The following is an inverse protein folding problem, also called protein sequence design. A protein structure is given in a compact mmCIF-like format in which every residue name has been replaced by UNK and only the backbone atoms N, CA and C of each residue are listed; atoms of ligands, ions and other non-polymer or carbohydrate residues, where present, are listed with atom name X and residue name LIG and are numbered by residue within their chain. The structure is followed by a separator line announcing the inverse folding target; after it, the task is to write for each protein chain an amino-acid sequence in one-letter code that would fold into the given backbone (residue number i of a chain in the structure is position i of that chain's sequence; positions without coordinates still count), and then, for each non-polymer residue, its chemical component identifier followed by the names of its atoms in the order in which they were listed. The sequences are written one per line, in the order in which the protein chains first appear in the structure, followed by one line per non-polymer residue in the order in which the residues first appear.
data_IF_071796184711
#
_entry.id   IF_071796184711
#
_cell.length_a   1.000
_cell.length_b   1.000
_cell.length_c   1.000
_cell.angle_alpha   90.00
_cell.angle_beta   90.00
_cell.angle_gamma   90.00
#
_symmetry.space_group_name_H-M   'P 1'
#
loop_
_entity.id
_entity.type
_entity.pdbx_description
1 polymer ?
#
# COMPACT_ATOMS: atom_id res chain seq x y z
N UNK A 1 -17.79 40.03 -55.62
CA UNK A 1 -17.73 39.12 -54.39
C UNK A 1 -16.26 39.34 -53.62
N UNK A 2 -16.62 39.14 -52.35
CA UNK A 2 -15.58 39.67 -51.55
C UNK A 2 -14.91 37.85 -51.09
N UNK A 3 -13.62 38.02 -51.21
CA UNK A 3 -12.97 37.04 -50.13
C UNK A 3 -13.40 36.23 -48.65
N UNK A 4 -13.78 35.21 -48.57
CA UNK A 4 -13.94 34.98 -46.77
C UNK A 4 -12.75 35.41 -45.92
N UNK A 5 -12.54 35.52 -44.90
CA UNK A 5 -11.50 36.00 -44.29
C UNK A 5 -11.67 34.18 -43.67
N UNK A 6 -10.54 33.65 -43.54
CA UNK A 6 -10.15 32.63 -42.53
C UNK A 6 -9.12 33.10 -41.15
N UNK A 7 -10.57 33.28 -40.21
CA UNK A 7 -10.36 33.51 -39.02
C UNK A 7 -10.07 31.63 -38.28
N UNK A 8 -8.43 32.00 -38.28
CA UNK A 8 -7.71 31.34 -37.51
C UNK A 8 -7.38 31.73 -35.87
N UNK A 9 -8.48 31.19 -34.87
CA UNK A 9 -8.61 31.72 -33.29
C UNK A 9 -7.61 30.66 -33.07
N UNK A 10 -6.43 30.83 -32.51
CA UNK A 10 -5.13 30.54 -31.70
C UNK A 10 -6.01 30.47 -30.18
N UNK A 11 -6.16 29.09 -30.27
CA UNK A 11 -5.77 28.41 -28.60
C UNK A 11 -4.89 28.84 -27.79
N UNK A 12 -4.49 29.64 -27.32
CA UNK A 12 -3.46 29.89 -26.17
C UNK A 12 -4.11 29.28 -24.84
N UNK A 13 -3.07 28.16 -24.80
CA UNK A 13 -3.09 27.60 -23.42
C UNK A 13 -2.21 28.54 -23.00
N UNK A 14 -2.43 29.25 -21.77
CA UNK A 14 -1.56 29.46 -21.19
C UNK A 14 -1.62 29.42 -19.58
N UNK A 15 -0.51 28.45 -18.95
CA UNK A 15 -0.53 28.92 -17.85
C UNK A 15 0.17 29.81 -17.13
N UNK A 16 -1.20 30.16 -16.41
CA UNK A 16 -0.94 31.81 -15.78
C UNK A 16 -0.28 31.91 -14.72
N UNK A 17 1.29 31.99 -14.75
CA UNK A 17 1.80 32.49 -13.61
C UNK A 17 1.43 33.87 -13.12
N UNK A 18 1.22 34.19 -12.22
CA UNK A 18 0.80 35.58 -11.55
C UNK A 18 1.38 36.49 -12.60
N UNK A 19 0.79 37.48 -13.54
CA UNK A 19 1.49 38.44 -14.48
C UNK A 19 1.52 38.81 -15.65
N UNK A 20 0.67 38.00 -16.74
CA UNK A 20 0.65 37.81 -17.83
C UNK A 20 -0.85 38.73 -18.09
N UNK A 21 -1.33 39.41 -18.42
CA UNK A 21 -2.24 40.50 -19.23
C UNK A 21 -3.65 39.44 -19.45
N UNK A 22 -4.49 39.58 -18.83
CA UNK A 22 -5.50 38.32 -18.93
C UNK A 22 -6.39 38.86 -20.74
N UNK A 23 -6.80 38.23 -21.48
CA UNK A 23 -7.44 38.39 -23.01
C UNK A 23 -8.65 39.52 -22.65
N UNK A 24 -9.06 40.28 -23.21
CA UNK A 24 -10.10 41.45 -23.64
C UNK A 24 -10.84 40.72 -23.35
N UNK A 25 -11.06 39.27 -24.25
CA UNK A 25 -12.67 38.53 -24.81
C UNK A 25 -12.65 37.70 -23.33
N UNK A 26 -14.28 36.97 -23.57
CA UNK A 26 -14.60 35.97 -22.50
C UNK A 26 -13.87 35.04 -22.55
N UNK A 27 -13.79 34.19 -21.27
CA UNK A 27 -12.74 32.96 -21.28
C UNK A 27 -13.09 32.24 -20.31
N UNK A 28 -13.03 30.89 -20.15
CA UNK A 28 -13.38 30.32 -18.85
C UNK A 28 -11.71 29.97 -18.20
N UNK A 29 -11.77 29.54 -16.89
CA UNK A 29 -10.20 29.74 -15.66
C UNK A 29 -10.91 28.36 -15.31
N UNK A 30 -9.99 27.61 -15.73
CA UNK A 30 -10.50 26.13 -14.98
C UNK A 30 -9.37 25.90 -13.81
N UNK A 31 -10.01 26.25 -12.88
CA UNK A 31 -8.99 26.23 -11.38
C UNK A 31 -8.75 24.40 -11.05
N UNK A 32 -7.46 23.52 -10.82
CA UNK A 32 -7.67 22.38 -10.33
C UNK A 32 -7.45 22.33 -8.71
N UNK A 33 -8.15 21.53 -8.01
CA UNK A 33 -8.17 21.53 -6.64
C UNK A 33 -8.42 19.39 -6.72
N UNK A 34 -8.20 19.20 -5.31
CA UNK A 34 -8.01 17.89 -5.18
C UNK A 34 -8.44 17.81 -3.68
N UNK A 35 -9.03 16.93 -3.83
CA UNK A 35 -9.92 16.24 -1.84
C UNK A 35 -8.59 15.24 -1.28
N UNK A 36 -7.52 14.61 -2.12
CA UNK A 36 -6.84 13.82 -1.77
C UNK A 36 -5.32 14.38 -0.94
N UNK A 37 -4.51 13.65 -0.13
CA UNK A 37 -3.34 14.23 -0.20
C UNK A 37 -2.28 14.50 -1.63
N UNK A 38 -1.62 15.40 -1.56
CA UNK A 38 -0.67 15.57 -3.06
C UNK A 38 0.92 15.95 -2.23
N UNK A 39 1.86 15.41 -3.16
CA UNK A 39 2.92 15.75 -2.92
C UNK A 39 3.26 17.06 -2.28
N UNK A 40 4.53 17.21 -1.48
CA UNK A 40 5.01 18.76 -0.84
C UNK A 40 6.57 18.79 -1.35
N UNK A 41 6.72 19.46 -1.89
CA UNK A 41 8.02 19.75 -2.14
C UNK A 41 8.97 20.29 -1.37
N UNK A 42 10.01 19.56 -1.32
CA UNK A 42 11.05 20.76 -0.11
C UNK A 42 10.74 19.95 1.04
N UNK A 43 10.14 19.29 1.64
CA UNK A 43 9.62 18.74 2.88
C UNK A 43 9.90 17.28 3.14
N UNK A 44 10.78 16.53 3.52
CA UNK A 44 10.91 14.98 3.73
C UNK A 44 9.12 14.58 4.66
N UNK A 45 8.70 14.11 3.90
CA UNK A 45 6.80 13.49 4.63
C UNK A 45 7.46 12.32 5.28
N UNK A 46 6.97 12.72 6.30
CA UNK A 46 7.35 11.84 7.71
C UNK A 46 6.80 10.57 7.89
N UNK A 47 6.58 9.85 8.75
CA UNK A 47 5.68 8.63 8.35
C UNK A 47 4.30 8.87 9.10
N UNK A 48 4.40 10.07 9.70
CA UNK A 48 3.03 10.37 10.30
C UNK A 48 1.92 11.59 8.71
N UNK A 49 2.65 11.61 8.15
CA UNK A 49 2.00 12.70 6.71
C UNK A 49 1.37 11.78 5.74
N UNK A 50 -0.08 12.64 5.29
CA UNK A 50 -0.47 11.46 4.66
C UNK A 50 0.13 11.26 3.16
N UNK A 51 0.01 9.62 2.70
CA UNK A 51 0.41 9.19 1.42
C UNK A 51 -0.38 9.89 0.43
N UNK A 52 0.80 10.89 -0.69
CA UNK A 52 0.17 11.50 -1.68
C UNK A 52 -0.66 9.73 -2.93
N UNK A 53 -1.12 10.15 -3.42
CA UNK A 53 -1.76 9.21 -4.05
C UNK A 53 -1.78 9.60 -5.71
N UNK A 54 -1.26 10.99 -6.16
CA UNK A 54 -1.15 11.76 -7.29
C UNK A 54 -0.61 12.68 -7.52
N UNK A 55 0.67 12.64 -8.61
CA UNK A 55 1.41 13.36 -8.55
C UNK A 55 1.68 14.50 -9.69
N UNK A 56 0.93 14.09 -10.47
CA UNK A 56 0.85 14.75 -12.08
C UNK A 56 -1.18 14.24 -12.58
N UNK A 57 -0.98 15.19 -13.10
CA UNK A 57 -2.51 15.56 -14.18
C UNK A 57 -2.09 15.53 -14.91
N UNK A 58 -2.67 14.72 -16.52
CA UNK A 58 -2.78 14.99 -17.56
C UNK A 58 -4.29 15.75 -18.15
N UNK A 59 -4.42 16.92 -18.70
CA UNK A 59 -5.27 17.66 -18.93
C UNK A 59 -4.97 17.32 -20.53
N UNK A 60 -6.41 17.40 -20.89
CA UNK A 60 -7.14 17.26 -22.70
C UNK A 60 -7.86 18.05 -23.22
N UNK A 61 -8.05 18.42 -23.72
CA UNK A 61 -9.34 19.26 -24.76
C UNK A 61 -9.90 18.50 -25.93
N UNK A 62 -11.25 18.09 -25.97
CA UNK A 62 -11.26 16.95 -26.85
C UNK A 62 -12.33 17.50 -27.60
N UNK A 63 -12.68 17.48 -28.72
CA UNK A 63 -14.05 17.50 -29.72
C UNK A 63 -14.93 16.74 -28.88
N UNK A 64 -16.29 16.57 -29.34
CA UNK A 64 -17.59 15.89 -29.24
C UNK A 64 -17.08 14.49 -29.95
N UNK A 65 -16.22 14.17 -30.64
CA UNK A 65 -15.86 13.48 -31.27
C UNK A 65 -14.42 12.39 -30.47
N UNK A 66 -14.06 12.66 -29.90
CA UNK A 66 -12.91 12.13 -28.89
C UNK A 66 -11.53 12.57 -29.36
N UNK A 67 -11.03 13.56 -30.21
CA UNK A 67 -10.07 14.42 -31.01
C UNK A 67 -10.25 14.81 -29.82
N UNK A 68 -8.44 15.31 -30.30
CA UNK A 68 -7.66 16.83 -29.70
C UNK A 68 -8.13 18.15 -30.30
N UNK A 69 -8.64 18.97 -29.26
CA UNK A 69 -8.99 20.21 -29.95
C UNK A 69 -7.57 20.93 -30.90
N UNK A 70 -6.88 20.87 -30.40
CA UNK A 70 -5.62 21.15 -31.06
C UNK A 70 -4.71 20.43 -30.57
N UNK A 71 -3.31 20.85 -31.41
CA UNK A 71 -2.25 20.17 -31.41
C UNK A 71 -1.12 20.21 -30.08
N UNK A 72 -1.77 21.12 -29.36
CA UNK A 72 -1.35 21.57 -27.86
C UNK A 72 -2.19 21.44 -26.88
N UNK A 73 -3.33 21.00 -26.81
CA UNK A 73 -4.20 20.90 -26.38
C UNK A 73 -4.35 19.47 -25.60
N UNK A 74 -3.12 18.50 -25.27
CA UNK A 74 -2.42 18.11 -23.78
C UNK A 74 -1.82 18.13 -23.31
N UNK A 75 -1.45 18.15 -22.17
CA UNK A 75 -0.59 18.65 -21.13
C UNK A 75 -0.36 17.95 -19.88
N UNK A 76 0.76 17.37 -19.64
CA UNK A 76 0.93 17.27 -18.16
C UNK A 76 0.90 18.25 -16.98
N UNK A 77 0.63 18.42 -15.72
CA UNK A 77 0.94 19.19 -15.11
C UNK A 77 1.11 18.40 -14.15
N UNK A 78 2.38 18.75 -13.23
CA UNK A 78 2.64 18.48 -11.75
C UNK A 78 1.26 18.69 -10.32
N UNK A 79 0.85 18.03 -9.63
CA UNK A 79 0.11 18.08 -8.96
C UNK A 79 0.76 18.06 -7.53
N UNK A 80 0.89 19.55 -7.20
CA UNK A 80 2.09 19.95 -5.85
C UNK A 80 0.87 20.39 -4.89
N UNK A 81 0.73 20.21 -3.21
CA UNK A 81 0.05 21.01 -2.35
C UNK A 81 0.25 22.29 -2.84
N UNK A 82 1.44 22.91 -2.81
CA UNK A 82 1.83 24.15 -2.41
C UNK A 82 1.05 25.13 -4.32
N UNK A 83 1.09 24.31 -5.25
CA UNK A 83 0.81 25.28 -6.39
C UNK A 83 -0.51 24.85 -6.24
N UNK A 84 -1.35 23.95 -5.58
CA UNK A 84 -3.36 24.33 -5.43
C UNK A 84 -3.45 25.19 -4.78
N UNK A 85 -2.93 25.27 -3.64
CA UNK A 85 -3.24 26.24 -2.67
C UNK A 85 -2.55 27.44 -3.14
N UNK A 86 -1.81 27.77 -4.25
CA UNK A 86 -1.45 29.13 -5.23
C UNK A 86 -2.72 28.66 -6.11
N UNK A 87 -3.36 28.39 -6.55
CA UNK A 87 -4.87 28.10 -7.39
C UNK A 87 -4.11 27.85 -8.88
N UNK A 88 -3.78 26.70 -8.78
CA UNK A 88 -3.38 26.36 -10.59
C UNK A 88 -4.23 26.24 -11.07
N UNK A 89 -3.87 26.46 -12.10
CA UNK A 89 -5.44 26.77 -13.20
C UNK A 89 -5.06 26.76 -14.67
N UNK A 90 -6.09 26.69 -15.61
CA UNK A 90 -5.19 26.60 -17.03
C UNK A 90 -6.90 27.52 -17.61
N UNK A 91 -6.48 28.26 -18.38
CA UNK A 91 -7.47 28.73 -19.54
C UNK A 91 -7.81 28.34 -20.86
N UNK A 92 -9.05 28.76 -21.28
CA UNK A 92 -9.40 28.12 -22.17
C UNK A 92 -10.35 29.26 -22.96
N UNK A 93 -9.95 29.49 -23.92
CA UNK A 93 -10.39 31.14 -24.97
C UNK A 93 -11.17 30.75 -26.17
N UNK A 94 -12.09 28.86 -26.05
CA UNK A 94 -13.02 28.78 -27.35
C UNK A 94 -13.94 28.86 -27.18
N UNK A 95 -14.52 29.24 -28.38
CA UNK A 95 -15.87 29.66 -28.46
C UNK A 95 -16.83 27.73 -28.57
N UNK A 96 -17.32 26.96 -28.15
CA UNK A 96 -18.06 26.26 -28.48
C UNK A 96 -18.24 24.69 -26.63
N UNK A 97 -18.76 23.78 -27.25
CA UNK A 97 -18.81 22.90 -26.21
C UNK A 97 -17.63 21.68 -26.45
N UNK A 98 -16.63 22.34 -25.90
CA UNK A 98 -15.49 21.37 -25.64
C UNK A 98 -15.98 20.38 -24.32
N UNK A 99 -14.59 19.28 -24.27
CA UNK A 99 -14.90 18.63 -23.34
C UNK A 99 -13.60 18.82 -22.38
N UNK A 100 -13.12 18.95 -21.17
CA UNK A 100 -12.14 18.64 -20.42
C UNK A 100 -12.08 17.45 -20.20
N UNK A 101 -10.88 16.42 -20.10
CA UNK A 101 -10.53 15.32 -20.33
C UNK A 101 -9.31 15.40 -18.88
N UNK A 102 -9.80 15.23 -17.97
CA UNK A 102 -8.39 15.15 -16.54
C UNK A 102 -8.05 13.77 -16.25
N UNK A 103 -7.37 13.27 -16.32
CA UNK A 103 -6.50 12.06 -15.66
C UNK A 103 -5.63 12.48 -14.59
N UNK A 104 -5.75 12.36 -13.58
CA UNK A 104 -4.35 12.41 -12.36
C UNK A 104 -4.25 11.06 -11.90
N UNK A 105 -2.71 10.84 -11.85
CA UNK A 105 -2.03 9.66 -11.32
C UNK A 105 -0.54 9.84 -11.02
N UNK A 106 -0.25 8.61 -10.97
CA UNK A 106 1.30 8.59 -10.28
C UNK A 106 2.09 8.26 -11.04
N UNK A 107 3.26 9.36 -11.35
CA UNK A 107 3.87 9.03 -12.39
C UNK A 107 5.14 8.15 -12.26
N UNK A 108 5.05 7.24 -11.59
CA UNK A 108 6.28 6.00 -11.48
C UNK A 108 5.34 4.94 -11.85
N UNK A 109 4.36 5.20 -12.01
CA UNK A 109 3.02 3.59 -11.99
C UNK A 109 2.59 3.71 -13.48
N UNK A 110 3.15 4.79 -14.30
CA UNK A 110 2.68 5.02 -15.59
C UNK A 110 3.24 4.56 -17.07
N UNK A 111 2.75 3.26 -17.14
CA UNK A 111 3.08 3.00 -18.59
C UNK A 111 1.88 1.92 -19.39
N UNK A 112 1.33 2.20 -19.87
CA UNK A 112 0.84 1.54 -21.42
C UNK A 112 0.14 0.30 -21.48
N UNK A 113 -0.20 -0.45 -20.53
CA UNK A 113 -1.11 -1.65 -21.36
C UNK A 113 -2.46 -2.24 -20.36
N UNK A 114 -2.57 -1.48 -19.43
CA UNK A 114 -3.85 -1.97 -18.64
C UNK A 114 -4.01 -1.52 -17.06
N UNK A 115 -5.44 -0.74 -17.12
CA UNK A 115 -6.31 -0.97 -15.58
C UNK A 115 -5.45 0.13 -14.92
N UNK A 116 -5.03 1.10 -14.75
CA UNK A 116 -4.43 2.42 -14.29
C UNK A 116 -5.63 2.52 -13.18
N UNK A 117 -5.16 3.02 -11.91
CA UNK A 117 -6.02 3.17 -10.64
C UNK A 117 -5.45 4.90 -10.65
N UNK A 118 -6.15 5.40 -11.39
CA UNK A 118 -6.34 6.79 -11.40
C UNK A 118 -7.65 7.49 -11.08
N UNK A 119 -7.98 8.56 -11.20
CA UNK A 119 -8.65 9.79 -11.49
C UNK A 119 -9.03 10.11 -12.82
N UNK A 120 -10.15 9.96 -13.70
CA UNK A 120 -10.67 10.19 -14.50
C UNK A 120 -12.23 10.91 -14.58
N UNK A 121 -12.10 12.30 -15.68
CA UNK A 121 -12.66 12.83 -15.28
C UNK A 121 -13.24 13.67 -16.63
N UNK A 122 -14.23 13.31 -17.65
CA UNK A 122 -14.87 13.59 -18.72
C UNK A 122 -15.70 15.05 -18.33
N UNK A 123 -15.46 16.69 -18.27
CA UNK A 123 -16.19 17.43 -18.22
C UNK A 123 -16.72 18.43 -19.26
N UNK A 124 -17.77 19.16 -19.27
CA UNK A 124 -18.03 20.09 -20.26
C UNK A 124 -17.69 21.30 -19.70
N UNK A 125 -16.96 22.30 -20.50
CA UNK A 125 -16.53 23.57 -20.31
C UNK A 125 -17.74 24.02 -20.49
N UNK A 126 -17.97 25.02 -19.60
CA UNK A 126 -19.08 25.89 -19.73
C UNK A 126 -18.99 27.46 -21.01
N UNK A 127 -19.78 27.46 -21.06
CA UNK A 127 -20.02 28.78 -22.15
C UNK A 127 -19.25 29.87 -22.06
N UNK A 128 -18.24 30.65 -22.29
CA UNK A 128 -17.51 31.68 -21.65
C UNK A 128 -18.41 32.88 -21.92
N UNK A 129 -18.04 33.94 -20.97
CA UNK A 129 -18.29 35.19 -20.48
C UNK A 129 -18.78 36.19 -21.89
N UNK A 130 -19.56 36.97 -22.41
CA UNK A 130 -19.62 37.56 -23.10
C UNK A 130 -17.82 38.36 -23.44
N UNK A 131 -17.55 38.94 -22.11
CA UNK A 131 -16.38 39.48 -21.44
C UNK A 131 -15.86 39.11 -20.09
N UNK A 132 -15.02 39.27 -19.61
CA UNK A 132 -14.44 38.65 -18.95
C UNK A 132 -14.13 37.42 -17.91
N UNK A 133 -13.61 36.58 -16.94
CA UNK A 133 -13.28 35.52 -16.73
C UNK A 133 -14.93 35.13 -15.71
N UNK A 134 -14.95 33.17 -16.50
CA UNK A 134 -15.68 32.52 -15.73
C UNK A 134 -15.29 31.22 -15.16
N UNK A 135 -15.03 31.37 -14.02
CA UNK A 135 -13.93 30.45 -13.42
C UNK A 135 -15.03 29.45 -12.93
N UNK A 136 -14.22 28.56 -13.06
CA UNK A 136 -14.68 27.11 -12.56
C UNK A 136 -13.57 25.78 -12.10
N UNK A 137 -14.00 24.71 -11.01
CA UNK A 137 -13.08 24.29 -10.63
C UNK A 137 -13.68 22.58 -11.04
N UNK A 138 -12.27 22.21 -11.09
CA UNK A 138 -12.14 20.97 -11.61
C UNK A 138 -11.64 20.16 -10.46
N UNK A 139 -11.98 19.02 -9.49
CA UNK A 139 -11.59 18.67 -8.09
C UNK A 139 -11.41 16.89 -8.94
N UNK A 140 -10.06 16.56 -8.49
CA UNK A 140 -9.77 15.20 -8.10
C UNK A 140 -10.23 14.68 -7.18
N UNK A 141 -11.28 13.87 -7.11
CA UNK A 141 -12.15 13.41 -5.78
C UNK A 141 -11.74 11.95 -5.19
N UNK A 142 -11.79 11.22 -4.17
CA UNK A 142 -11.33 10.05 -3.60
C UNK A 142 -12.25 9.81 -4.01
N UNK A 143 -13.60 10.09 -4.32
CA UNK A 143 -14.45 8.83 -4.72
C UNK A 143 -15.03 8.56 -6.55
N UNK A 144 -13.70 9.58 -6.97
CA UNK A 144 -13.88 9.03 -8.50
C UNK A 144 -12.34 8.42 -8.91
N UNK A 145 -11.32 7.55 -7.92
CA UNK A 145 -10.44 6.78 -8.34
C UNK A 145 -10.92 5.41 -8.49
N UNK A 146 -10.02 5.19 -9.86
CA UNK A 146 -10.67 3.76 -10.64
C UNK A 146 -11.86 3.80 -10.98
N UNK A 147 -12.90 5.42 -11.46
CA UNK A 147 -13.98 5.56 -11.57
C UNK A 147 -14.68 6.46 -12.12
N UNK A 148 -14.26 6.20 -13.51
CA UNK A 148 -14.60 7.72 -14.52
C UNK A 148 -15.77 8.45 -13.76
N UNK A 149 -15.70 9.81 -14.11
CA UNK A 149 -16.57 10.90 -13.48
C UNK A 149 -16.66 11.01 -15.05
N UNK A 150 -18.40 10.88 -15.60
CA UNK A 150 -18.60 11.41 -16.90
C UNK A 150 -18.08 10.61 -17.69
N UNK A 151 -18.05 10.90 -18.92
CA UNK A 151 -17.60 10.29 -20.24
C UNK A 151 -17.60 11.04 -21.45
N UNK A 152 -17.14 10.83 -22.94
CA UNK A 152 -17.50 11.75 -23.49
C UNK A 152 -18.77 12.03 -24.33
N UNK A 153 -19.73 11.05 -24.38
CA UNK A 153 -21.08 10.89 -24.71
C UNK A 153 -21.53 12.07 -23.63
N UNK A 154 -21.48 11.68 -22.77
CA UNK A 154 -22.41 12.04 -21.40
C UNK A 154 -21.62 12.71 -19.83
N UNK A 155 -20.62 13.98 -20.34
CA UNK A 155 -19.63 14.94 -19.65
C UNK A 155 -20.26 15.49 -18.43
N UNK A 156 -19.67 15.29 -17.02
CA UNK A 156 -19.78 15.85 -15.84
C UNK A 156 -20.03 17.68 -16.06
N UNK A 157 -20.33 18.28 -14.95
CA UNK A 157 -20.28 19.93 -15.06
C UNK A 157 -18.92 19.76 -13.69
N UNK A 158 -18.15 20.81 -14.41
CA UNK A 158 -17.03 21.63 -13.72
C UNK A 158 -17.87 22.14 -12.70
N UNK A 159 -17.17 22.80 -11.33
CA UNK A 159 -18.02 23.17 -9.75
C UNK A 159 -18.05 24.98 -10.12
N UNK A 160 -19.04 25.32 -9.67
CA UNK A 160 -18.64 27.13 -10.76
C UNK A 160 -18.26 27.73 -9.23
N UNK A 161 -17.33 28.67 -9.55
CA UNK A 161 -16.47 29.85 -9.00
C UNK A 161 -15.00 28.57 -8.99
N UNK A 162 -13.98 29.54 -8.11
CA UNK A 162 -12.63 28.99 -7.57
C UNK A 162 -13.21 28.31 -6.19
N UNK A 163 -11.98 26.92 -6.41
CA UNK A 163 -11.80 26.32 -5.17
C UNK A 163 -12.32 26.80 -3.64
N UNK A 164 -13.15 26.35 -3.04
CA UNK A 164 -13.46 26.56 -1.49
C UNK A 164 -11.70 27.11 -0.66
N UNK A 165 -12.06 27.73 0.21
CA UNK A 165 -11.19 27.67 1.01
C UNK A 165 -11.25 27.93 2.55
N UNK A 166 -11.35 27.11 3.72
CA UNK A 166 -10.34 26.03 3.21
C UNK A 166 -11.06 24.64 2.41
N UNK A 167 -10.16 23.87 2.27
CA UNK A 167 -10.62 23.05 1.25
C UNK A 167 -11.12 21.85 2.20
N UNK A 168 -12.41 21.36 1.44
CA UNK A 168 -13.01 19.78 2.62
C UNK A 168 -11.66 18.82 2.02
N UNK A 169 -11.07 17.88 2.70
CA UNK A 169 -10.33 16.85 2.78
C UNK A 169 -11.17 15.53 2.40
N UNK A 170 -11.26 14.51 1.85
CA UNK A 170 -11.75 13.40 1.98
C UNK A 170 -11.28 12.25 3.22
N UNK A 171 -12.06 11.90 3.52
CA UNK A 171 -11.49 11.49 4.57
C UNK A 171 -10.49 10.10 4.82
N UNK A 172 -9.87 10.12 5.68
CA UNK A 172 -8.09 9.48 5.49
C UNK A 172 -7.54 10.01 4.55
N UNK A 173 -7.69 11.05 3.95
CA UNK A 173 -6.60 12.19 3.01
C UNK A 173 -5.25 12.43 3.84
N UNK A 174 -6.15 12.14 5.30
CA UNK A 174 -4.81 12.37 6.18
C UNK A 174 -5.31 11.13 7.18
N UNK A 175 -4.02 11.14 8.04
CA UNK A 175 -3.61 10.09 8.86
C UNK A 175 -4.65 10.18 10.40
N UNK A 176 -5.69 8.99 10.42
CA UNK A 176 -6.84 8.81 11.60
C UNK A 176 -5.48 8.43 12.38
N UNK A 177 -5.70 8.96 13.83
CA UNK A 177 -4.73 8.04 14.92
C UNK A 177 -5.70 7.28 15.58
N UNK A 178 -5.24 6.78 16.19
CA UNK A 178 -6.10 5.56 17.00
C UNK A 178 -6.61 6.04 18.62
N UNK A 179 -8.08 5.20 18.89
CA UNK A 179 -8.58 6.09 19.56
C UNK A 179 -8.70 4.98 20.64
N UNK A 180 -8.94 5.16 22.09
CA UNK A 180 -9.39 3.76 23.17
C UNK A 180 -8.21 3.67 23.70
N UNK A 181 -8.27 2.40 24.55
CA UNK A 181 -7.00 2.16 25.59
C UNK A 181 -6.42 1.08 24.67
N UNK A 182 -4.75 1.15 24.16
CA UNK A 182 -4.05 0.08 23.61
C UNK A 182 -3.66 -0.91 24.36
N UNK A 183 -3.94 -2.12 24.45
CA UNK A 183 -3.10 -3.50 24.95
C UNK A 183 -2.16 -3.28 25.30
N UNK A 184 -1.42 -3.81 26.51
CA UNK A 184 -0.32 -3.94 26.68
C UNK A 184 1.18 -4.26 25.67
N UNK A 185 1.84 -3.59 25.41
CA UNK A 185 3.41 -4.21 24.42
C UNK A 185 2.67 -3.67 22.95
N UNK A 186 1.71 -2.79 22.66
CA UNK A 186 1.00 -3.14 21.24
C UNK A 186 1.83 -1.63 20.77
N UNK A 187 1.40 -1.12 19.50
CA UNK A 187 1.73 0.34 18.65
C UNK A 187 0.23 0.53 17.80
N UNK A 188 0.01 1.63 18.37
CA UNK A 188 -1.00 1.81 17.43
C UNK A 188 -0.70 2.65 16.07
N UNK A 189 -0.92 1.57 14.60
CA UNK A 189 -0.75 2.12 13.76
C UNK A 189 -2.16 2.91 12.97
N UNK A 190 -2.03 4.34 12.68
CA UNK A 190 -2.75 5.21 12.33
C UNK A 190 -3.46 4.62 11.07
N UNK A 191 -4.91 4.65 11.11
CA UNK A 191 -5.31 4.86 9.81
C UNK A 191 -4.95 5.67 8.95
N UNK A 192 -5.13 5.35 7.53
CA UNK A 192 -4.97 6.34 6.22
C UNK A 192 -4.93 5.53 4.63
N UNK A 193 -4.85 6.05 3.92
CA UNK A 193 -4.63 5.85 2.32
C UNK A 193 -3.27 5.39 2.08
N UNK A 194 -3.03 3.87 1.14
CA UNK A 194 -1.95 3.71 0.67
C UNK A 194 -2.01 2.85 -0.39
N UNK A 195 -1.18 2.97 -1.27
CA UNK A 195 -0.90 2.00 -2.63
C UNK A 195 -0.21 0.46 -1.59
N UNK A 196 -1.79 -0.38 -2.11
CA UNK A 196 -1.62 -2.03 -2.27
C UNK A 196 -0.75 -2.46 -3.13
N UNK A 197 0.08 -3.23 -3.14
CA UNK A 197 0.14 -4.13 -4.34
C UNK A 197 1.78 -3.40 -4.75
N UNK A 198 2.00 -4.49 -6.17
CA UNK A 198 3.65 -4.39 -6.32
C UNK A 198 3.55 -3.31 -7.85
N UNK A 199 4.68 -2.40 -7.69
CA UNK A 199 4.63 -1.55 -9.00
C UNK A 199 5.98 -2.29 -9.84
N UNK A 200 6.86 -2.89 -8.89
CA UNK A 200 8.00 -3.30 -9.34
C UNK A 200 7.48 -4.92 -10.81
N UNK A 201 8.17 -5.00 -11.88
CA UNK A 201 8.38 -5.97 -12.67
C UNK A 201 9.21 -7.69 -11.89
N UNK A 202 8.31 -7.56 -10.83
CA UNK A 202 8.58 -9.32 -10.45
C UNK A 202 7.50 -9.87 -10.76
N UNK A 203 7.29 -10.77 -11.92
CA UNK A 203 6.61 -11.85 -12.76
C UNK A 203 6.62 -12.68 -11.59
N UNK A 204 5.67 -12.28 -10.51
CA UNK A 204 4.82 -13.64 -9.34
C UNK A 204 3.25 -12.78 -10.04
N UNK A 205 2.57 -14.57 -10.49
CA UNK A 205 1.31 -14.42 -10.37
C UNK A 205 0.33 -14.57 -9.40
N UNK A 206 1.18 -14.60 -7.89
CA UNK A 206 0.64 -14.48 -7.01
C UNK A 206 0.23 -12.68 -6.29
N UNK A 207 1.62 -11.91 -7.05
CA UNK A 207 1.59 -10.86 -6.61
C UNK A 207 0.18 -9.66 -6.96
N UNK A 208 -0.39 -9.28 -6.00
CA UNK A 208 -1.60 -8.07 -6.31
C UNK A 208 -1.27 -6.75 -7.49
N UNK A 209 -1.88 -6.65 -8.14
CA UNK A 209 -1.84 -5.07 -8.72
C UNK A 209 -1.97 -3.77 -7.88
N UNK A 210 -1.40 -3.02 -8.57
CA UNK A 210 -1.10 -1.43 -7.80
C UNK A 210 -2.60 -1.62 -7.53
N UNK A 211 -2.85 -1.10 -6.67
CA UNK A 211 -4.57 0.17 -6.07
C UNK A 211 -4.12 0.63 -5.02
N UNK A 212 -5.14 1.77 -4.64
CA UNK A 212 -5.73 2.16 -3.50
C UNK A 212 -6.55 1.46 -2.34
N UNK A 213 -6.19 1.39 -1.49
CA UNK A 213 -6.82 1.17 0.14
C UNK A 213 -6.62 2.17 0.63
N UNK A 214 -7.71 1.61 1.65
CA UNK A 214 -7.92 2.77 3.40
C UNK A 214 -8.18 1.91 4.09
N UNK A 215 -7.46 1.75 5.28
CA UNK A 215 -7.23 1.04 6.32
C UNK A 215 -7.50 1.77 7.60
N UNK A 216 -8.60 1.52 8.21
CA UNK A 216 -8.39 1.85 9.51
C UNK A 216 -7.47 1.70 10.94
N UNK A 217 -7.16 2.53 11.36
CA UNK A 217 -6.34 2.87 12.52
C UNK A 217 -6.37 1.17 13.33
N UNK A 218 -5.81 0.65 13.79
CA UNK A 218 -5.69 0.10 14.75
C UNK A 218 -4.34 -0.31 15.83
N UNK A 219 -4.44 -1.35 16.30
CA UNK A 219 -3.05 -2.10 17.84
C UNK A 219 -2.60 -2.53 17.46
N UNK A 220 -1.55 -3.13 17.03
CA UNK A 220 -0.53 -4.27 16.98
C UNK A 220 0.63 -4.40 17.60
N UNK A 221 0.66 -5.58 17.90
CA UNK A 221 2.09 -6.10 18.36
C UNK A 221 3.26 -5.87 18.16
N UNK A 222 4.05 -5.41 19.25
CA UNK A 222 5.37 -4.64 18.69
C UNK A 222 6.40 -5.92 18.23
N UNK A 223 6.08 -7.37 18.38
CA UNK A 223 6.77 -8.06 17.88
C UNK A 223 6.04 -9.47 17.29
N UNK A 224 6.57 -10.18 16.73
CA UNK A 224 5.82 -11.74 16.35
C UNK A 224 5.95 -12.35 17.66
N UNK A 225 4.65 -12.78 18.27
CA UNK A 225 4.03 -13.68 19.67
C UNK A 225 5.17 -14.60 20.02
N UNK A 226 5.77 -14.63 20.84
CA UNK A 226 6.80 -15.56 21.51
C UNK A 226 6.05 -16.85 22.01
N UNK A 227 7.16 -17.80 21.96
CA UNK A 227 6.65 -19.11 22.08
C UNK A 227 6.39 -18.82 24.01
N UNK A 228 7.09 -18.26 24.24
CA UNK A 228 7.11 -17.84 26.19
C UNK A 228 5.28 -17.75 26.52
N UNK A 229 4.67 -16.30 26.02
CA UNK A 229 3.52 -15.50 24.98
C UNK A 229 2.32 -16.79 25.18
N UNK A 230 2.98 -17.62 24.06
CA UNK A 230 1.87 -18.64 23.32
C UNK A 230 2.10 -19.56 24.60
N UNK A 231 2.42 -19.75 24.94
CA UNK A 231 2.18 -21.12 26.02
C UNK A 231 1.90 -20.46 27.40
N UNK A 232 2.20 -18.86 28.01
CA UNK A 232 1.50 -18.69 29.21
C UNK A 232 0.08 -18.24 28.79
N UNK A 233 -0.10 -17.58 27.94
CA UNK A 233 -1.71 -17.48 27.65
C UNK A 233 -2.38 -17.98 26.92
N UNK A 234 -2.09 -19.36 27.22
CA UNK A 234 -3.24 -20.17 26.92
C UNK A 234 -3.60 -21.28 25.41
N UNK A 235 -2.88 -20.64 23.95
CA UNK A 235 -2.35 -21.15 22.88
C UNK A 235 -2.72 -22.58 22.98
N UNK A 236 -3.52 -23.07 21.65
CA UNK A 236 -4.17 -24.25 21.68
C UNK A 236 -2.65 -24.89 20.88
N UNK A 237 -2.36 -26.59 21.13
CA UNK A 237 -2.05 -27.27 21.07
C UNK A 237 -2.08 -28.35 20.02
N UNK A 238 -3.39 -28.06 19.72
CA UNK A 238 -4.04 -29.02 18.74
C UNK A 238 -4.02 -28.42 17.16
N UNK A 239 -2.63 -29.29 16.47
CA UNK A 239 -2.20 -29.45 15.58
C UNK A 239 -0.80 -28.66 15.26
N UNK A 240 -0.44 -27.96 16.34
CA UNK A 240 0.66 -27.65 16.91
C UNK A 240 1.95 -28.55 16.15
N UNK A 241 3.24 -28.64 16.02
CA UNK A 241 4.04 -29.17 16.26
C UNK A 241 5.41 -28.75 17.16
N UNK A 242 5.86 -29.63 17.93
CA UNK A 242 7.03 -29.06 19.17
C UNK A 242 7.77 -28.95 18.64
N UNK A 243 8.98 -28.41 18.61
CA UNK A 243 10.09 -28.69 18.48
C UNK A 243 10.74 -30.37 19.13
N UNK A 244 11.91 -30.80 18.08
CA UNK A 244 11.72 -32.29 18.62
C UNK A 244 12.83 -32.61 19.63
N UNK A 245 13.78 -31.38 19.73
CA UNK A 245 14.97 -31.19 20.62
C UNK A 245 15.95 -31.46 19.69
N UNK A 246 16.01 -31.35 18.45
CA UNK A 246 17.28 -31.51 17.64
C UNK A 246 17.36 -29.89 17.36
N UNK A 247 18.96 -30.22 16.94
CA UNK A 247 19.30 -28.98 16.63
C UNK A 247 20.17 -28.96 15.33
N UNK A 248 20.11 -29.71 14.50
CA UNK A 248 21.33 -30.19 13.26
C UNK A 248 20.68 -30.57 12.10
N UNK A 249 18.91 -30.02 11.77
CA UNK A 249 18.55 -30.24 10.83
C UNK A 249 18.10 -31.59 10.42
N UNK A 250 18.36 -32.28 11.06
CA UNK A 250 17.81 -33.66 10.37
C UNK A 250 16.54 -34.35 9.96
N UNK A 251 15.65 -33.28 10.91
CA UNK A 251 14.47 -33.41 10.62
C UNK A 251 13.51 -32.06 10.77
N UNK A 252 12.29 -31.82 10.14
CA UNK A 252 11.62 -31.13 9.94
C UNK A 252 11.23 -30.28 11.11
N UNK A 253 10.65 -31.15 12.41
CA UNK A 253 10.21 -30.55 13.67
C UNK A 253 11.60 -30.05 14.66
N UNK A 254 12.86 -30.14 14.38
CA UNK A 254 13.89 -29.66 14.80
C UNK A 254 13.95 -27.99 14.47
N UNK A 255 13.36 -27.12 13.38
CA UNK A 255 12.70 -25.71 12.86
C UNK A 255 11.49 -25.22 13.77
N UNK A 256 10.87 -26.31 14.71
CA UNK A 256 9.86 -25.77 15.55
C UNK A 256 10.24 -25.05 16.39
N UNK A 257 9.73 -24.19 17.20
CA UNK A 257 10.26 -23.56 18.13
C UNK A 257 9.57 -23.42 19.73
N UNK A 258 8.27 -24.46 19.41
CA UNK A 258 7.48 -24.26 20.50
C UNK A 258 7.96 -25.53 21.95
N UNK A 259 8.45 -25.30 22.82
CA UNK A 259 8.75 -26.39 24.13
C UNK A 259 7.14 -26.22 24.98
N UNK A 260 7.21 -27.47 25.63
CA UNK A 260 6.37 -27.59 26.85
C UNK A 260 7.06 -26.89 28.18
N UNK A 261 8.34 -26.73 28.17
CA UNK A 261 8.87 -26.80 29.43
C UNK A 261 9.67 -25.43 28.90
N UNK A 262 9.66 -23.83 29.74
CA UNK A 262 10.70 -23.02 29.94
C UNK A 262 11.93 -23.47 29.36
N UNK A 263 12.74 -22.70 28.17
CA UNK A 263 13.98 -23.04 27.72
C UNK A 263 14.32 -21.52 26.97
N UNK A 264 15.38 -22.57 26.12
CA UNK A 264 16.02 -21.84 25.26
C UNK A 264 15.23 -20.71 23.58
N UNK A 265 14.18 -21.39 23.87
CA UNK A 265 13.05 -20.70 22.39
C UNK A 265 12.12 -19.95 22.92
N UNK A 266 11.99 -19.79 24.58
CA UNK A 266 11.21 -18.73 25.36
C UNK A 266 10.56 -17.58 24.68
N UNK A 267 11.88 -16.77 24.23
CA UNK A 267 12.10 -15.39 23.52
C UNK A 267 11.68 -15.51 22.13
N UNK A 268 11.67 -17.02 21.30
CA UNK A 268 11.70 -16.74 20.09
C UNK A 268 10.40 -17.17 19.48
N UNK A 269 10.01 -16.72 18.24
CA UNK A 269 8.72 -16.69 17.90
C UNK A 269 8.12 -17.82 17.48
N UNK A 270 6.88 -18.02 18.13
CA UNK A 270 6.26 -19.36 18.14
C UNK A 270 5.64 -19.65 16.34
N UNK A 271 6.24 -20.78 15.50
CA UNK A 271 5.77 -21.04 14.77
C UNK A 271 5.30 -22.74 14.42
N UNK A 272 5.46 -23.25 13.63
CA UNK A 272 4.76 -24.78 13.31
C UNK A 272 3.14 -24.85 13.68
N UNK A 273 2.27 -24.04 14.08
CA UNK A 273 0.95 -23.90 14.09
C UNK A 273 0.17 -23.58 12.71
N UNK A 274 -1.08 -24.43 13.29
CA UNK A 274 -1.96 -24.51 11.79
C UNK A 274 -2.67 -22.66 11.98
N UNK A 275 -3.11 -22.75 10.62
CA UNK A 275 -3.88 -20.81 10.90
C UNK A 275 -5.23 -20.74 11.76
N UNK A 276 -5.70 -22.18 11.85
CA UNK A 276 -6.85 -22.31 13.29
C UNK A 276 -6.36 -21.80 14.22
N UNK A 277 -5.17 -22.30 14.47
CA UNK A 277 -4.89 -22.50 16.28
C UNK A 277 -3.94 -20.58 16.25
N UNK A 278 -3.30 -20.14 15.71
CA UNK A 278 -2.58 -19.14 15.37
C UNK A 278 -3.47 -17.89 15.62
N UNK A 279 -4.78 -18.19 15.13
CA UNK A 279 -6.31 -17.08 14.46
C UNK A 279 -6.81 -17.05 16.76
N UNK A 280 -7.07 -18.59 16.74
CA UNK A 280 -7.69 -18.98 18.00
C UNK A 280 -6.95 -17.84 19.55
N UNK A 281 -5.69 -18.10 18.96
CA UNK A 281 -5.12 -17.27 19.86
C UNK A 281 -4.87 -15.64 20.21
N UNK A 282 -4.95 -14.90 19.08
CA UNK A 282 -5.03 -13.65 18.68
C UNK A 282 -6.50 -13.36 19.55
N UNK A 283 -7.74 -14.19 19.04
CA UNK A 283 -9.64 -14.09 19.62
C UNK A 283 -9.24 -14.26 20.90
N UNK A 284 -8.56 -15.05 21.34
CA UNK A 284 -8.50 -15.45 23.04
C UNK A 284 -7.42 -13.98 23.84
N UNK A 285 -6.77 -13.15 22.83
CA UNK A 285 -6.43 -12.15 23.44
C UNK A 285 -7.15 -10.86 23.30
N UNK A 286 -7.91 -10.64 22.61
CA UNK A 286 -9.04 -9.36 22.31
C UNK A 286 -8.98 -9.24 21.18
N UNK A 287 -7.83 -9.86 20.47
CA UNK A 287 -7.76 -9.09 19.09
C UNK A 287 -8.22 -9.97 17.76
N UNK A 288 -7.47 -9.95 16.64
CA UNK A 288 -7.39 -11.20 15.78
C UNK A 288 -6.17 -11.01 14.72
N UNK A 289 -5.93 -11.80 13.88
CA UNK A 289 -4.60 -11.83 12.88
C UNK A 289 -4.89 -10.19 12.31
N UNK A 290 -3.81 -9.64 11.42
CA UNK A 290 -3.90 -8.57 10.71
C UNK A 290 -4.52 -9.49 9.22
N UNK A 291 -5.01 -8.03 8.81
CA UNK A 291 -5.49 -8.52 7.24
C UNK A 291 -4.42 -8.32 6.67
N UNK A 292 -4.51 -8.79 4.74
CA UNK A 292 -3.77 -8.86 4.10
C UNK A 292 -3.11 -7.23 3.87
N UNK A 293 -4.12 -6.34 3.94
CA UNK A 293 -3.57 -5.24 4.15
C UNK A 293 -3.33 -4.18 4.84
N UNK A 294 -3.64 -4.93 5.95
CA UNK A 294 -3.03 -3.90 7.44
C UNK A 294 -1.66 -4.81 7.68
N UNK A 295 -1.38 -5.93 6.82
CA UNK A 295 -0.12 -6.48 7.16
C UNK A 295 0.92 -5.43 5.85
N UNK A 296 0.13 -5.36 4.94
CA UNK A 296 1.38 -4.73 3.57
C UNK A 296 1.05 -3.30 3.71
N UNK A 297 0.15 -2.67 4.86
CA UNK A 297 0.27 -1.10 5.20
C UNK A 297 1.52 -1.07 6.59
N UNK A 298 1.34 -2.04 7.12
CA UNK A 298 2.85 -1.95 8.55
C UNK A 298 3.92 -1.99 7.73
N UNK A 299 4.35 -3.53 6.71
CA UNK A 299 5.34 -3.35 6.09
C UNK A 299 5.75 -2.55 5.10
N UNK A 300 5.10 -1.73 4.52
CA UNK A 300 5.34 -0.83 3.96
C UNK A 300 5.68 0.69 4.19
N UNK A 301 5.98 0.40 5.72
CA UNK A 301 6.23 1.36 6.57
C UNK A 301 4.89 2.62 6.37
N UNK A 302 3.67 2.26 6.06
CA UNK A 302 2.52 2.85 6.06
C UNK A 302 2.30 3.82 4.53
N UNK A 303 3.53 3.54 3.94
CA UNK A 303 3.65 4.59 2.44
C UNK A 303 3.89 4.33 1.57
N UNK A 304 3.67 2.65 1.19
CA UNK A 304 3.85 1.95 0.01
C UNK A 304 5.46 1.96 -0.29
N UNK A 305 5.93 1.64 0.80
CA UNK A 305 7.49 1.37 0.55
C UNK A 305 7.47 -0.04 0.19
N UNK A 306 8.86 -0.50 -0.25
CA UNK A 306 8.65 -1.88 -0.50
C UNK A 306 8.88 -2.82 0.58
N UNK A 307 9.65 -1.73 1.38
CA UNK A 307 10.32 -2.59 3.00
C UNK A 307 10.03 -1.63 3.71
N UNK A 308 9.83 -2.18 5.19
CA UNK A 308 10.12 -0.94 6.11
C UNK A 308 10.94 0.44 6.13
N UNK A 309 12.21 -0.17 5.61
CA UNK A 309 13.17 0.94 5.81
C UNK A 309 13.21 1.96 4.27
N UNK A 310 12.19 1.56 3.32
CA UNK A 310 12.64 2.48 2.07
C UNK A 310 12.94 1.66 0.77
N UNK A 311 13.36 2.15 -0.11
CA UNK A 311 13.54 1.50 -1.27
C UNK A 311 15.04 0.93 -1.11
N UNK A 312 15.82 1.08 -0.30
CA UNK A 312 16.95 0.04 -0.35
C UNK A 312 16.80 -1.61 -0.47
N UNK A 313 17.87 -1.83 -1.37
CA UNK A 313 17.54 -3.50 -1.68
C UNK A 313 18.04 -4.14 -0.79
N UNK A 314 17.34 -5.33 0.33
CA UNK A 314 17.89 -5.87 1.62
C UNK A 314 18.83 -6.45 1.45
N UNK A 315 19.51 -5.98 2.59
CA UNK A 315 20.87 -7.02 2.85
C UNK A 315 21.46 -7.99 4.25
N UNK A 316 22.17 -8.74 4.60
CA UNK A 316 22.07 -10.05 5.69
C UNK A 316 22.48 -8.78 7.04
N UNK A 317 22.47 -7.51 7.11
CA UNK A 317 22.13 -6.55 7.99
C UNK A 317 21.06 -5.50 8.28
N UNK A 318 20.40 -5.78 7.37
CA UNK A 318 18.67 -4.83 7.31
C UNK A 318 17.62 -5.86 8.01
N UNK A 319 17.49 -7.31 7.26
CA UNK A 319 16.70 -8.17 8.47
C UNK A 319 16.86 -9.38 8.40
N UNK A 320 16.25 -10.18 8.85
CA UNK A 320 16.32 -12.33 8.86
C UNK A 320 16.11 -12.44 7.63
N UNK A 321 16.76 -12.79 6.98
CA UNK A 321 16.37 -13.65 5.66
C UNK A 321 17.44 -14.31 4.98
N UNK A 322 17.52 -15.17 4.24
CA UNK A 322 18.64 -16.20 3.21
C UNK A 322 19.74 -17.02 4.25
N UNK A 323 18.89 -17.46 5.54
CA UNK A 323 19.47 -18.70 6.14
C UNK A 323 18.87 -19.84 6.23
N UNK A 324 18.06 -20.27 5.41
CA UNK A 324 17.40 -21.79 4.99
C UNK A 324 19.00 -22.00 4.74
N UNK A 325 19.16 -23.69 5.39
CA UNK A 325 20.35 -24.65 5.27
C UNK A 325 19.83 -25.34 4.04
N UNK A 326 20.55 -26.37 3.40
CA UNK A 326 20.45 -27.37 2.57
C UNK A 326 20.07 -28.72 3.30
N UNK A 327 18.73 -29.16 3.64
CA UNK A 327 18.06 -30.25 4.35
C UNK A 327 18.49 -31.07 3.01
N UNK A 328 19.02 -32.94 3.60
CA UNK A 328 18.33 -33.94 2.42
C UNK A 328 16.98 -34.02 2.27
N UNK A 329 16.02 -33.23 3.07
CA UNK A 329 14.64 -33.83 2.57
C UNK A 329 13.73 -32.68 1.51
N UNK A 330 14.07 -33.37 0.55
CA UNK A 330 13.07 -33.54 -0.52
C UNK A 330 12.13 -32.38 -0.89
N UNK A 331 12.85 -31.48 -2.40
CA UNK A 331 12.09 -30.76 -2.80
C UNK A 331 11.27 -29.34 -2.51
N UNK A 332 12.42 -28.12 -2.01
CA UNK A 332 12.24 -27.12 -2.05
C UNK A 332 13.46 -26.88 -3.05
N UNK A 333 13.51 -26.20 -3.98
CA UNK A 333 14.77 -25.75 -4.98
C UNK A 333 15.33 -24.78 -4.54
N UNK A 334 14.64 -23.57 -3.62
CA UNK A 334 15.24 -22.20 -3.25
C UNK A 334 16.05 -22.18 -2.19
N UNK A 335 17.47 -22.79 -1.89
CA UNK A 335 18.18 -22.68 -1.52
C UNK A 335 19.01 -21.07 -1.55
N UNK A 336 18.25 -20.46 0.34
CA UNK A 336 19.15 -19.42 -0.29
C UNK A 336 19.70 -19.25 0.82
N UNK A 337 21.02 -19.05 1.58
CA UNK A 337 22.47 -19.38 2.08
C UNK A 337 23.16 -17.78 1.92
N UNK A 338 22.71 -17.32 1.63
CA UNK A 338 23.49 -15.74 1.18
C UNK A 338 23.69 -15.16 2.35
N UNK A 339 23.29 -15.09 3.47
CA UNK A 339 22.83 -14.62 4.88
C UNK A 339 23.27 -15.60 5.97
N UNK A 340 23.75 -16.55 5.88
CA UNK A 340 24.56 -17.46 6.70
C UNK A 340 25.17 -16.88 7.52
N UNK A 341 24.74 -17.11 8.88
CA UNK A 341 26.75 -16.31 9.77
C UNK A 341 27.99 -17.06 9.64
N UNK A 342 28.05 -18.42 9.13
CA UNK A 342 29.29 -19.18 8.81
C UNK A 342 28.54 -20.40 7.91
N UNK A 343 28.77 -19.89 6.78
CA UNK A 343 28.15 -21.34 5.80
C UNK A 343 28.71 -22.76 5.84
N UNK A 344 30.47 -22.81 6.72
CA UNK A 344 30.97 -23.58 6.71
C UNK A 344 31.00 -24.81 7.86
N UNK A 345 29.61 -23.93 8.97
CA UNK A 345 29.15 -24.69 9.84
C UNK A 345 28.04 -25.40 10.02
N UNK A 346 27.48 -26.16 10.70
CA UNK A 346 26.62 -27.14 10.30
C UNK A 346 25.43 -26.11 11.11
N UNK A 347 24.14 -25.18 10.93
CA UNK A 347 23.42 -24.01 11.40
C UNK A 347 23.07 -24.87 12.49
N UNK A 348 23.14 -24.55 13.84
CA UNK A 348 21.98 -24.28 14.73
C UNK A 348 20.91 -23.99 14.83
N UNK A 349 19.57 -24.87 14.42
CA UNK A 349 18.66 -24.44 13.68
C UNK A 349 17.84 -23.43 14.62
N UNK A 350 18.60 -23.32 16.22
CA UNK A 350 17.97 -22.09 17.06
C UNK A 350 18.83 -21.20 16.38
N UNK A 351 19.02 -20.62 15.57
CA UNK A 351 19.61 -19.40 15.17
C UNK A 351 18.99 -19.35 13.55
N UNK A 352 18.66 -19.60 12.82
CA UNK A 352 18.11 -19.68 12.01
C UNK A 352 17.04 -18.15 11.74
N UNK A 353 16.10 -18.50 12.66
CA UNK A 353 14.79 -17.00 12.96
C UNK A 353 15.71 -16.18 14.49
N UNK A 354 15.50 -15.10 14.89
CA UNK A 354 16.22 -14.66 15.95
C UNK A 354 14.80 -14.53 17.39
N UNK A 355 15.40 -14.56 18.49
CA UNK A 355 14.21 -14.05 19.51
C UNK A 355 13.91 -12.70 19.45
N UNK A 356 12.70 -12.32 20.18
CA UNK A 356 12.26 -11.53 20.23
C UNK A 356 13.79 -10.06 20.37
N UNK A 357 13.40 -9.44 19.69
CA UNK A 357 15.32 -8.55 19.66
C UNK A 357 14.94 -7.46 20.71
N UNK A 358 15.66 -7.68 21.57
CA UNK A 358 15.74 -6.66 22.49
C UNK A 358 16.53 -5.72 22.31
N UNK A 359 17.81 -4.93 21.10
CA UNK A 359 18.35 -4.04 20.58
C UNK A 359 18.14 -3.68 19.21
N UNK A 360 18.31 -2.66 18.99
CA UNK A 360 18.57 -1.82 17.59
C UNK A 360 19.41 -2.74 16.74
N UNK A 361 20.89 -2.86 17.65
CA UNK A 361 22.35 -3.83 16.62
C UNK A 361 21.40 -5.22 16.37
N UNK A 362 20.45 -5.86 16.98
CA UNK A 362 19.85 -7.03 16.50
C UNK A 362 18.65 -6.98 15.20
N UNK A 363 17.74 -6.06 15.50
CA UNK A 363 16.76 -5.69 14.45
C UNK A 363 17.30 -5.16 13.00
N UNK A 364 18.50 -4.54 12.99
CA UNK A 364 19.17 -3.80 11.74
C UNK A 364 17.64 -2.87 11.38
N UNK A 365 17.60 -2.76 10.27
CA UNK A 365 16.46 -2.09 9.93
C UNK A 365 14.78 -2.40 9.62
N UNK A 366 14.33 -3.75 10.39
CA UNK A 366 13.60 -4.17 9.95
C UNK A 366 12.14 -3.68 11.35
N UNK A 367 12.50 -2.40 10.88
CA UNK A 367 11.40 -2.36 11.99
C UNK A 367 10.14 -1.01 11.82
N UNK A 368 9.32 -0.62 12.07
CA UNK A 368 8.99 0.79 12.53
C UNK A 368 8.23 0.72 13.50
N UNK A 369 8.90 2.74 14.13
CA UNK A 369 8.79 3.15 15.08
C UNK A 369 7.30 3.93 14.59
N UNK A 370 6.20 3.86 15.76
CA UNK A 370 4.86 4.24 16.30
C UNK A 370 4.98 4.24 17.50
N UNK A 371 3.23 5.20 17.51
CA UNK A 371 2.69 5.40 18.97
C UNK A 371 3.00 4.20 19.16
N UNK A 372 3.25 4.14 20.78
CA UNK A 372 3.36 3.10 21.85
C UNK A 372 4.40 2.05 21.28
N UNK A 373 5.22 2.34 20.65
CA UNK A 373 6.71 1.31 20.75
C UNK A 373 7.36 1.46 19.40
N UNK A 374 8.41 0.22 18.89
CA UNK A 374 8.54 -0.06 18.10
C UNK A 374 8.21 -1.49 17.49
N UNK A 375 7.54 -1.40 16.40
CA UNK A 375 7.47 -2.47 16.09
C UNK A 375 8.79 -3.04 14.86
N UNK A 376 8.85 -4.49 14.72
CA UNK A 376 10.20 -4.93 14.73
C UNK A 376 9.81 -6.38 13.78
N UNK A 377 10.66 -6.73 13.20
CA UNK A 377 10.65 -8.03 12.36
C UNK A 377 9.67 -8.06 11.36
N UNK A 378 9.03 -7.09 10.76
CA UNK A 378 8.29 -7.00 9.66
C UNK A 378 8.71 -7.14 8.19
N UNK A 379 9.85 -7.61 8.13
CA UNK A 379 10.62 -8.08 6.38
C UNK A 379 11.52 -9.42 6.59
N UNK A 380 11.11 -10.50 6.86
CA UNK A 380 12.24 -11.64 7.53
C UNK A 380 11.61 -11.86 8.70
N UNK A 381 12.53 -13.09 9.48
CA UNK A 381 12.41 -13.69 10.71
C UNK A 381 11.19 -15.17 10.14
N UNK A 382 10.15 -14.64 10.69
CA UNK A 382 9.32 -15.46 9.83
C UNK A 382 7.81 -14.68 9.19
N UNK A 383 7.58 -15.45 8.08
CA UNK A 383 6.41 -14.64 7.51
C UNK A 383 5.10 -15.16 8.85
N UNK A 384 4.12 -14.38 8.49
CA UNK A 384 3.02 -13.99 9.45
C UNK A 384 1.59 -14.56 9.08
N UNK A 385 1.05 -15.28 9.72
CA UNK A 385 -0.30 -15.37 8.99
C UNK A 385 -1.26 -14.51 9.10
N UNK A 386 -2.30 -14.63 8.82
CA UNK A 386 -3.11 -12.88 8.28
C UNK A 386 -4.19 -14.04 8.09
N UNK A 387 -5.15 -13.21 8.55
CA UNK A 387 -6.60 -13.20 8.42
C UNK A 387 -7.57 -13.57 7.30
N UNK A 388 -6.95 -13.23 5.95
CA UNK A 388 -7.93 -13.39 4.90
C UNK A 388 -7.87 -15.15 4.40
N UNK A 389 -8.85 -15.18 3.23
CA UNK A 389 -9.03 -16.13 2.49
C UNK A 389 -8.42 -16.36 1.38
N UNK A 390 -7.08 -16.97 0.94
CA UNK A 390 -6.50 -16.56 -0.20
C UNK A 390 -7.15 -16.35 -1.48
N UNK A 391 -6.82 -15.31 -1.87
CA UNK A 391 -7.66 -14.91 -3.19
C UNK A 391 -6.53 -14.29 -4.35
N UNK A 392 -6.38 -14.75 -5.51
CA UNK A 392 -5.83 -14.17 -6.78
C UNK A 392 -6.50 -12.59 -7.03
N UNK A 393 -5.03 -12.23 -7.88
CA UNK A 393 -5.18 -10.82 -8.14
C UNK A 393 -6.89 -10.52 -8.69
N UNK A 394 -6.92 -11.25 -9.54
CA UNK A 394 -8.15 -11.17 -10.50
C UNK A 394 -9.47 -11.95 -9.84
N UNK A 395 -9.72 -12.35 -8.71
CA UNK A 395 -10.70 -12.52 -7.99
C UNK A 395 -11.55 -11.47 -7.65
N UNK A 396 -12.45 -11.89 -6.68
CA UNK A 396 -13.39 -10.44 -6.28
C UNK A 396 -12.98 -9.80 -5.34
N UNK A 397 -12.36 -9.99 -4.55
CA UNK A 397 -11.60 -9.33 -3.41
C UNK A 397 -10.82 -8.74 -4.08
N UNK A 398 -10.08 -8.60 -4.82
CA UNK A 398 -9.24 -7.59 -5.44
C UNK A 398 -8.67 -7.18 -7.10
N UNK A 399 -10.47 -7.67 -7.57
CA UNK A 399 -10.58 -7.02 -9.00
C UNK A 399 -11.96 -5.96 -8.52
N UNK A 400 -12.44 -5.90 -7.48
CA UNK A 400 -13.11 -4.74 -7.10
C UNK A 400 -12.57 -3.21 -7.14
N UNK A 401 -13.12 -2.10 -7.68
CA UNK A 401 -13.12 -0.96 -7.95
C UNK A 401 -12.50 -0.58 -6.70
N UNK A 402 -11.27 -0.16 -6.76
CA UNK A 402 -10.94 1.30 -5.95
C UNK A 402 -11.47 2.43 -5.30
N UNK A 403 -11.45 2.91 -4.43
CA UNK A 403 -10.51 2.56 -3.06
C UNK A 403 -11.24 1.76 -3.05
N UNK A 404 -10.16 0.43 -2.00
CA UNK A 404 -10.99 -0.93 -1.02
C UNK A 404 -11.11 -0.44 0.60
N UNK A 405 -12.17 -0.38 1.24
CA UNK A 405 -11.93 0.47 2.41
C UNK A 405 -12.24 -0.99 3.70
N UNK A 406 -10.87 -1.31 4.14
CA UNK A 406 -10.52 -2.07 5.23
C UNK A 406 -11.04 -3.12 4.54
N UNK A 407 -10.13 -4.45 3.52
CA UNK A 407 -10.78 -5.30 2.65
C UNK A 407 -10.41 -6.24 3.52
N UNK A 408 -11.42 -7.73 3.63
CA UNK A 408 -10.84 -8.91 4.37
C UNK A 408 -11.51 -9.64 2.48
N UNK A 409 -10.72 -10.53 2.67
CA UNK A 409 -11.16 -11.36 1.69
C UNK A 409 -11.39 -12.80 2.51
N UNK A 410 -12.90 -13.10 1.96
CA UNK A 410 -13.45 -14.12 2.67
C UNK A 410 -14.40 -14.79 1.45
N UNK A 411 -13.54 -16.38 1.36
CA UNK A 411 -13.75 -17.75 0.53
C UNK A 411 -14.39 -18.55 1.33
N UNK A 412 -15.61 -19.05 0.92
CA UNK A 412 -16.01 -20.10 1.44
C UNK A 412 -15.30 -21.47 1.47
N UNK A 413 -15.08 -21.18 -0.35
CA UNK A 413 -14.52 -22.76 -0.83
C UNK A 413 -12.61 -22.41 -1.19
N UNK A 414 -12.09 -21.24 0.13
CA UNK A 414 -10.77 -21.37 0.05
C UNK A 414 -10.04 -22.02 0.60
N UNK A 415 -8.87 -22.56 0.40
CA UNK A 415 -8.15 -23.86 0.44
C UNK A 415 -6.98 -23.37 1.41
N UNK A 416 -6.86 -21.79 1.27
CA UNK A 416 -5.29 -21.48 1.68
C UNK A 416 -5.54 -19.93 2.09
N UNK A 417 -4.60 -19.75 3.33
CA UNK A 417 -4.78 -18.60 3.59
C UNK A 417 -3.34 -17.32 3.15
N UNK A 418 -3.04 -16.24 3.06
CA UNK A 418 -2.07 -15.78 2.89
C UNK A 418 -1.50 -15.44 4.11
N UNK A 419 0.12 -15.92 3.50
CA UNK A 419 1.22 -15.20 4.92
C UNK A 419 2.23 -13.75 3.89
N UNK A 420 2.44 -12.97 4.35
CA UNK A 420 3.31 -11.55 3.68
C UNK A 420 4.84 -11.53 5.65
N UNK A 421 5.39 -11.09 4.91
CA UNK A 421 6.83 -10.28 5.78
C UNK A 421 8.12 -11.34 5.22
N UNK A 422 7.87 -12.19 4.38
CA UNK A 422 8.93 -13.24 4.23
C UNK A 422 9.72 -13.53 5.31
N UNK A 423 10.67 -14.35 5.19
CA UNK A 423 11.22 -15.18 6.36
C UNK A 423 12.63 -15.86 6.78
N UNK A 424 13.27 -16.07 7.46
CA UNK A 424 14.22 -16.22 7.55
C UNK A 424 15.38 -17.17 6.33
N UNK A 425 13.73 -18.13 5.74
CA UNK A 425 14.54 -19.33 4.46
C UNK A 425 14.25 -18.48 3.22
N UNK A 426 13.57 -17.15 3.18
CA UNK A 426 13.19 -16.20 1.59
C UNK A 426 14.49 -15.69 1.52
N UNK A 427 15.03 -15.35 0.04
CA UNK A 427 15.94 -14.56 -0.33
C UNK A 427 15.11 -12.50 -0.11
N UNK A 428 16.01 -12.24 -0.47
CA UNK A 428 15.42 -10.47 -0.35
C UNK A 428 14.54 -10.00 -0.95
N UNK A 429 13.65 -10.56 -2.24
CA UNK A 429 13.14 -10.55 -2.91
C UNK A 429 11.82 -10.48 -2.46
N UNK A 430 11.94 -11.63 -1.41
CA UNK A 430 10.54 -12.07 -0.79
C UNK A 430 10.33 -12.13 0.26
N UNK A 431 10.90 -10.85 0.62
CA UNK A 431 10.80 -9.74 2.36
C UNK A 431 10.22 -8.55 1.76
N UNK A 432 9.76 -8.37 0.68
CA UNK A 432 9.23 -7.27 0.34
C UNK A 432 8.08 -6.44 0.84
N UNK A 433 7.19 -5.45 1.07
CA UNK A 433 6.05 -5.55 1.95
C UNK A 433 4.85 -6.54 0.68
N UNK A 434 5.27 -5.88 -0.19
CA UNK A 434 3.72 -6.57 -0.98
C UNK A 434 4.18 -8.09 -1.26
N UNK A 435 5.23 -8.82 -0.91
CA UNK A 435 5.33 -10.07 -1.31
C UNK A 435 4.59 -11.28 -0.50
N UNK A 436 3.66 -12.25 -1.37
CA UNK A 436 2.73 -12.91 -0.72
C UNK A 436 2.96 -14.51 -1.21
N UNK A 437 2.87 -14.96 -0.39
CA UNK A 437 2.71 -16.85 -0.17
C UNK A 437 1.59 -17.12 0.37
N UNK A 438 0.77 -18.51 -0.34
CA UNK A 438 -0.22 -19.10 0.20
C UNK A 438 -0.04 -20.04 1.14
N UNK A 439 -0.75 -20.77 1.89
CA UNK A 439 -0.40 -22.03 2.45
C UNK A 439 -1.82 -22.73 3.15
N UNK A 440 -1.76 -24.18 2.92
CA UNK A 440 -3.44 -24.71 3.66
C UNK A 440 -3.00 -24.32 5.37
N UNK A 441 -4.22 -24.55 5.56
CA UNK A 441 -4.70 -24.45 7.63
C UNK A 441 -3.51 -25.22 8.25
N UNK A 442 -3.20 -26.01 7.67
CA UNK A 442 -2.42 -27.31 8.22
C UNK A 442 -1.15 -27.79 8.06
N UNK A 443 -0.46 -26.23 6.63
CA UNK A 443 1.18 -26.36 6.49
C UNK A 443 2.00 -27.26 7.33
N UNK A 444 2.68 -28.49 7.04
CA UNK A 444 2.99 -29.74 8.10
C UNK A 444 4.76 -28.87 7.87
N UNK A 445 5.54 -28.48 6.87
CA UNK A 445 6.84 -28.12 6.52
C UNK A 445 7.06 -26.92 6.50
N UNK A 446 5.98 -26.10 5.91
CA UNK A 446 6.05 -24.41 5.91
C UNK A 446 6.11 -23.41 7.05
N UNK A 447 5.22 -24.57 8.17
CA UNK A 447 4.74 -24.17 9.96
C UNK A 447 6.12 -23.54 9.81
N UNK A 448 7.07 -24.09 9.85
CA UNK A 448 8.30 -23.36 10.36
C UNK A 448 8.81 -22.00 10.37
N UNK A 449 8.77 -21.79 8.88
CA UNK A 449 9.03 -19.99 8.56
C UNK A 449 7.72 -19.34 8.54
N UNK A 450 6.83 -19.82 9.36
CA UNK A 450 5.26 -18.65 9.77
C UNK A 450 5.44 -18.86 10.98
N UNK A 451 4.73 -17.79 11.68
CA UNK A 451 4.61 -17.24 12.64
C UNK A 451 2.99 -16.11 12.81
N UNK A 452 3.30 -15.73 13.93
CA UNK A 452 1.81 -14.68 14.10
C UNK A 452 2.08 -13.55 15.03
N UNK A 453 1.12 -12.97 14.37
CA UNK A 453 1.33 -11.77 15.03
C UNK A 453 -0.41 -10.68 15.27
N UNK A 454 -0.49 -10.47 16.30
CA UNK A 454 -2.17 -10.16 16.86
C UNK A 454 -2.10 -8.50 16.21
N UNK A 455 -3.57 -7.96 15.97
CA UNK A 455 -4.18 -6.80 15.11
C UNK A 455 -5.21 -6.78 16.59
N UNK A 456 -5.69 -5.25 17.09
CA UNK A 456 -6.66 -5.21 17.80
C UNK A 456 -7.12 -3.96 17.20
N UNK A 457 -8.51 -4.30 17.68
CA UNK A 457 -9.30 -2.60 16.80
C UNK A 457 -9.09 -1.68 17.81
N UNK A 458 -8.86 -0.14 17.14
CA UNK A 458 -9.10 0.96 17.87
C UNK A 458 -10.07 1.14 17.72
N UNK A 459 -11.02 2.05 18.91
CA UNK A 459 -12.25 2.43 18.71
C UNK A 459 -12.95 3.46 17.90
N UNK A 460 -13.67 3.52 17.13
CA UNK A 460 -13.80 4.43 15.95
C UNK A 460 -14.80 5.78 16.72
#
# INVERSE_FOLDING_TARGET
MRPAAVSIAALAFALVACGETLPEAGHVVVHLDSDVALPRTGVSQGRQDAVPIFDTARIEILRADGSLACDDCRRDVALETAAIEAGTSFTILAPGAEIVHATAFRSDTFDLSGGHVSVEIWADVPAPPADGARDVTLTFRFEDIGRPRGSIDSPAKLEEGPPPRPRHMAPFAERVPCTGTAPSDTACVPGGMFWLGATVDMPSPTLLAPRVVVVQPFFVDLHEVSVSEYRANGGSRQGLSPNSGGRDGEFWDDYCTFTEAPGRFDDYPVNCLPWSAARAYCVSQGGDLLTEAQKEYLDSALRGYPFPWGYDRPTCADAVLARAPSTPAKRSTAINRDCLPDPSEPPDIGVMGFPKAVSREDIGKDFVDLEGGRVQDLAGNLSEWLLDDWQWRDEDCWSSPTPLVDPVCHSPDALYHPVRGGSYAIGAAGVAASWRLQYPDDADVAGSAIGIRCAYPAAQ
#
